data_IF_408256675449
#
_entry.id   IF_408256675449
#
_cell.length_a   1.000
_cell.length_b   1.000
_cell.length_c   1.000
_cell.angle_alpha   90.00
_cell.angle_beta   90.00
_cell.angle_gamma   90.00
#
_symmetry.space_group_name_H-M   'P 1'
#
loop_
_entity.id
_entity.type
_entity.pdbx_description
1 polymer ?
#
# COMPACT_ATOMS: atom_id res chain seq x y z
N UNK A 1 -3.27 -25.43 4.32
CA UNK A 1 -1.76 -24.74 4.52
C UNK A 1 -1.59 -24.25 3.00
N UNK A 2 -1.28 -23.35 2.87
CA UNK A 2 -1.14 -22.38 1.74
C UNK A 2 0.40 -23.14 1.02
N UNK A 3 0.20 -23.51 -0.16
CA UNK A 3 1.35 -24.07 -1.50
C UNK A 3 1.70 -23.19 -2.33
N UNK A 4 3.50 -22.51 -2.15
CA UNK A 4 3.40 -21.64 -3.30
C UNK A 4 3.53 -22.38 -4.70
N UNK A 5 2.98 -21.55 -5.69
CA UNK A 5 3.21 -21.84 -6.87
C UNK A 5 4.00 -21.23 -7.88
N UNK A 6 4.47 -19.91 -7.14
CA UNK A 6 4.89 -19.32 -8.07
C UNK A 6 6.42 -18.84 -7.20
N UNK A 7 7.79 -18.77 -7.53
CA UNK A 7 8.52 -17.65 -6.87
C UNK A 7 8.40 -16.08 -6.51
N UNK A 8 9.49 -15.48 -5.61
CA UNK A 8 8.84 -14.41 -5.57
C UNK A 8 8.96 -13.56 -6.41
N UNK A 9 7.89 -12.01 -6.50
CA UNK A 9 7.71 -11.01 -7.73
C UNK A 9 7.29 -9.77 -6.79
N UNK A 10 7.78 -8.66 -7.71
CA UNK A 10 7.21 -7.45 -7.96
C UNK A 10 6.14 -7.08 -8.72
N UNK A 11 4.46 -6.70 -7.55
CA UNK A 11 4.19 -5.54 -8.24
C UNK A 11 4.69 -4.28 -7.81
N UNK A 12 3.60 -3.26 -8.93
CA UNK A 12 4.20 -1.60 -8.49
C UNK A 12 3.31 -1.20 -8.91
N UNK A 13 2.74 -0.20 -8.11
CA UNK A 13 1.78 0.88 -8.46
C UNK A 13 2.16 2.15 -7.97
N UNK A 14 1.71 3.26 -9.04
CA UNK A 14 2.15 4.30 -8.31
C UNK A 14 1.05 5.69 -8.83
N UNK A 15 0.61 6.34 -7.81
CA UNK A 15 -0.32 6.94 -7.56
C UNK A 15 0.59 8.76 -7.84
N UNK A 16 0.15 9.56 -8.71
CA UNK A 16 0.77 11.16 -8.76
C UNK A 16 -0.22 11.87 -7.82
N UNK A 17 0.37 12.34 -6.86
CA UNK A 17 -0.04 13.87 -6.85
C UNK A 17 0.65 15.17 -7.57
N UNK A 18 -0.78 15.79 -8.27
CA UNK A 18 -0.61 17.12 -9.11
C UNK A 18 0.09 18.25 -8.28
N UNK A 19 1.02 19.10 -9.02
CA UNK A 19 1.27 20.12 -8.01
C UNK A 19 0.31 20.76 -7.47
N UNK A 20 0.55 21.91 -6.44
CA UNK A 20 -0.66 22.06 -5.95
C UNK A 20 -1.80 21.73 -5.29
N UNK A 21 -1.65 20.01 -5.19
CA UNK A 21 -2.93 18.76 -4.33
C UNK A 21 -2.63 19.80 -3.09
N UNK A 22 -4.24 20.71 -2.42
CA UNK A 22 -4.34 20.56 -1.29
C UNK A 22 -4.32 19.84 0.03
N UNK A 23 -3.60 20.32 0.93
CA UNK A 23 -3.43 19.04 1.62
C UNK A 23 -4.89 18.41 2.40
N UNK A 24 -4.82 17.26 2.75
CA UNK A 24 -6.48 16.20 2.77
C UNK A 24 -7.08 15.87 1.91
N UNK A 25 -6.35 16.25 0.64
CA UNK A 25 -6.99 15.45 -0.52
C UNK A 25 -6.07 14.53 -1.02
N UNK A 26 -7.35 13.56 -0.96
CA UNK A 26 -6.17 12.11 -1.17
C UNK A 26 -7.02 11.42 -2.98
N UNK A 27 -5.76 10.96 -3.09
CA UNK A 27 -5.91 10.27 -4.54
C UNK A 27 -5.73 8.77 -4.82
N UNK A 28 -6.33 7.83 -5.29
CA UNK A 28 -6.44 6.56 -5.43
C UNK A 28 -5.99 5.92 -6.70
N UNK A 29 -5.34 5.09 -6.56
CA UNK A 29 -4.99 3.64 -7.71
C UNK A 29 -5.22 2.64 -7.65
N UNK A 30 -5.23 1.61 -8.50
CA UNK A 30 -5.24 0.07 -8.34
C UNK A 30 -4.66 -0.72 -9.08
N UNK A 31 -4.33 -2.26 -8.42
CA UNK A 31 -3.80 -3.11 -8.94
C UNK A 31 -4.92 -4.01 -9.41
N UNK A 32 -5.11 -4.37 -10.87
CA UNK A 32 -5.94 -5.38 -11.07
C UNK A 32 -5.11 -6.92 -11.02
N UNK A 33 -5.72 -8.11 -9.94
CA UNK A 33 -5.31 -9.11 -9.62
C UNK A 33 -5.84 -10.33 -10.24
N UNK A 34 -6.05 -9.95 -11.43
CA UNK A 34 -7.51 -11.20 -11.96
C UNK A 34 -6.18 -12.24 -12.57
N UNK A 35 -5.01 -11.71 -13.06
CA UNK A 35 -4.08 -12.88 -13.83
C UNK A 35 -3.78 -13.73 -12.50
N UNK A 36 -3.79 -13.45 -11.17
CA UNK A 36 -2.76 -14.05 -10.00
C UNK A 36 -4.01 -14.83 -9.01
N UNK A 37 -5.23 -13.87 -8.38
CA UNK A 37 -6.74 -14.47 -7.84
C UNK A 37 -7.31 -15.53 -8.73
N UNK A 38 -7.77 -16.19 -8.48
CA UNK A 38 -8.72 -17.27 -9.04
C UNK A 38 -9.44 -18.28 -7.82
N UNK A 39 -10.60 -17.71 -7.83
CA UNK A 39 -11.16 -18.76 -6.63
C UNK A 39 -11.79 -19.92 -7.67
N UNK A 40 -12.42 -20.48 -7.99
CA UNK A 40 -12.37 -22.12 -8.71
C UNK A 40 -10.79 -22.87 -8.36
N UNK A 41 -9.61 -22.04 -8.55
CA UNK A 41 -8.71 -22.76 -8.43
C UNK A 41 -7.82 -22.52 -7.00
N UNK A 42 -8.77 -22.11 -6.10
CA UNK A 42 -7.94 -21.56 -4.73
C UNK A 42 -6.66 -20.81 -5.00
N UNK A 43 -6.45 -20.14 -6.20
CA UNK A 43 -5.13 -19.56 -6.27
C UNK A 43 -5.67 -17.92 -5.20
N UNK A 44 -4.62 -17.50 -4.43
CA UNK A 44 -4.39 -16.03 -3.69
C UNK A 44 -3.26 -15.87 -4.18
N UNK A 45 -2.83 -14.54 -3.20
CA UNK A 45 -2.11 -14.14 -3.53
C UNK A 45 -1.08 -13.71 -2.30
N UNK A 46 0.09 -13.94 -2.15
CA UNK A 46 0.77 -13.85 -0.80
C UNK A 46 1.60 -12.43 -0.71
N UNK A 47 1.30 -11.71 -0.11
CA UNK A 47 2.28 -10.97 -0.03
C UNK A 47 3.37 -10.50 0.87
N UNK A 48 4.54 -10.45 1.03
CA UNK A 48 5.54 -10.87 1.84
C UNK A 48 6.08 -9.03 2.16
N UNK A 49 6.49 -8.26 1.71
CA UNK A 49 6.54 -6.79 1.85
C UNK A 49 6.01 -6.05 1.06
N UNK A 50 5.61 -4.69 1.60
CA UNK A 50 5.78 -3.36 0.97
C UNK A 50 6.40 -2.39 1.28
N UNK A 51 7.46 -1.80 -0.11
CA UNK A 51 8.18 -0.72 0.35
C UNK A 51 7.14 0.49 -0.43
N UNK A 52 7.21 1.66 0.42
CA UNK A 52 6.85 2.93 -0.20
C UNK A 52 7.74 4.01 -0.73
N UNK A 53 7.94 4.60 -1.77
CA UNK A 53 8.93 5.14 -2.32
C UNK A 53 8.47 6.65 -2.68
N UNK A 54 8.84 7.44 -2.40
CA UNK A 54 8.49 8.92 -2.91
C UNK A 54 9.27 9.44 -3.94
N UNK A 55 9.02 10.16 -4.84
CA UNK A 55 9.97 11.10 -5.89
C UNK A 55 8.99 12.28 -6.13
N UNK A 56 10.18 13.27 -6.18
CA UNK A 56 9.50 14.24 -7.02
C UNK A 56 9.66 14.30 -8.62
N UNK A 57 8.52 14.91 -9.19
CA UNK A 57 7.98 14.56 -10.49
C UNK A 57 9.29 15.72 -11.39
N UNK A 58 9.79 16.41 -10.79
CA UNK A 58 10.88 17.08 -12.36
C UNK A 58 11.95 16.12 -12.30
N UNK A 59 12.89 15.53 -11.24
CA UNK A 59 13.69 14.36 -11.90
C UNK A 59 13.74 12.96 -11.38
N UNK A 60 12.27 12.87 -10.31
CA UNK A 60 12.03 11.31 -9.81
C UNK A 60 13.36 11.41 -8.58
N UNK A 61 13.87 12.61 -8.06
CA UNK A 61 14.61 12.52 -7.04
C UNK A 61 14.21 12.61 -5.78
N UNK A 62 14.53 11.68 -4.76
CA UNK A 62 13.83 11.97 -3.21
C UNK A 62 13.92 13.05 -2.01
N UNK A 63 14.43 14.10 -3.17
CA UNK A 63 14.16 15.09 -2.43
C UNK A 63 13.14 15.71 -1.53
N UNK A 64 12.87 15.60 -0.69
CA UNK A 64 11.89 15.72 0.43
C UNK A 64 11.13 17.02 0.60
N UNK A 65 12.00 17.64 0.61
CA UNK A 65 11.91 19.28 1.21
C UNK A 65 11.18 20.24 -0.40
N UNK A 66 11.34 19.25 -1.52
CA UNK A 66 10.86 19.61 -2.68
C UNK A 66 9.17 19.33 -3.12
N UNK A 67 9.00 18.81 -2.15
CA UNK A 67 7.80 17.53 -2.43
C UNK A 67 6.37 18.54 -1.77
N UNK A 68 6.72 19.04 -0.55
CA UNK A 68 5.77 19.94 0.13
C UNK A 68 5.83 21.76 0.16
N UNK A 69 4.92 22.48 0.05
CA UNK A 69 4.95 23.50 0.35
C UNK A 69 5.53 24.49 1.50
N UNK A 70 5.06 23.90 2.73
CA UNK A 70 5.40 23.70 4.20
C UNK A 70 5.49 22.27 5.06
N UNK A 71 5.58 22.36 6.31
CA UNK A 71 6.09 21.36 6.79
C UNK A 71 5.00 20.60 7.13
N UNK A 72 4.65 19.33 7.08
CA UNK A 72 3.47 18.04 7.00
C UNK A 72 4.14 16.77 6.81
N UNK A 73 2.86 15.91 5.67
CA UNK A 73 3.40 14.92 5.16
C UNK A 73 2.96 14.58 4.28
N UNK A 74 3.24 13.46 3.72
CA UNK A 74 2.28 12.61 2.63
C UNK A 74 2.22 11.38 2.99
N UNK A 75 1.27 11.08 3.18
CA UNK A 75 0.50 9.69 3.82
C UNK A 75 0.14 9.01 2.80
N UNK A 76 0.18 7.51 2.65
CA UNK A 76 -0.07 6.32 1.90
C UNK A 76 -0.70 5.51 2.80
N UNK A 77 -1.50 4.38 1.93
CA UNK A 77 -2.09 3.23 2.70
C UNK A 77 -2.10 2.35 1.25
N UNK A 78 -1.88 0.70 1.63
CA UNK A 78 -2.21 -0.47 0.30
C UNK A 78 -3.42 -0.98 0.94
N UNK A 79 -4.44 -1.53 0.86
CA UNK A 79 -6.13 -2.22 1.35
C UNK A 79 -6.13 -3.59 0.01
N UNK A 80 -6.43 -4.12 0.02
CA UNK A 80 -7.32 -5.30 -0.69
C UNK A 80 -9.30 -4.72 -0.85
N UNK A 81 -9.60 -3.89 -0.23
CA UNK A 81 -10.91 -3.30 -0.41
C UNK A 81 -10.81 -2.12 -0.51
N UNK A 82 -11.41 -1.77 -1.49
CA UNK A 82 -11.72 -0.46 -2.01
C UNK A 82 -12.42 0.65 -0.65
N UNK A 83 -11.54 1.75 -0.75
CA UNK A 83 -11.39 2.38 0.68
C UNK A 83 -12.16 4.06 -0.18
N UNK A 84 -12.50 4.10 -1.16
CA UNK A 84 -12.42 5.14 -2.03
C UNK A 84 -11.31 5.96 -1.88
N UNK A 85 -11.61 7.29 -1.30
CA UNK A 85 -10.24 8.65 -1.20
C UNK A 85 -10.04 8.59 0.00
N UNK A 86 -10.48 7.57 1.06
CA UNK A 86 -10.44 7.75 2.27
C UNK A 86 -9.03 6.89 2.89
N UNK A 87 -8.54 7.47 3.96
CA UNK A 87 -8.18 6.13 4.70
C UNK A 87 -8.70 5.59 5.83
N UNK A 88 -8.10 3.98 5.83
CA UNK A 88 -9.09 3.13 7.14
C UNK A 88 -8.43 3.38 8.05
N UNK A 89 -8.74 2.96 9.37
CA UNK A 89 -8.14 2.42 10.54
C UNK A 89 -7.37 1.26 10.57
N UNK A 90 -6.01 1.36 11.38
CA UNK A 90 -5.53 0.39 11.02
C UNK A 90 -6.15 -1.34 12.01
N UNK A 91 -7.45 -1.29 12.42
CA UNK A 91 -8.16 -2.34 13.02
C UNK A 91 -9.26 -2.84 12.09
N UNK A 92 -9.19 -2.14 10.76
CA UNK A 92 -9.43 -2.98 9.60
C UNK A 92 -8.86 -4.06 8.87
N UNK A 93 -8.57 -5.17 8.60
CA UNK A 93 -8.50 -5.99 8.08
C UNK A 93 -8.49 -5.90 6.71
N UNK A 94 -8.79 -5.35 6.42
CA UNK A 94 -8.14 -4.96 4.72
C UNK A 94 -7.27 -4.39 4.26
N UNK A 95 -6.69 -3.54 5.80
CA UNK A 95 -5.16 -2.49 5.47
C UNK A 95 -4.49 -3.52 5.30
N UNK A 96 -3.31 -3.74 4.42
CA UNK A 96 -2.22 -4.34 4.06
C UNK A 96 -1.15 -3.67 4.87
N UNK A 97 -0.79 -2.27 4.17
CA UNK A 97 0.53 -1.88 5.01
C UNK A 97 -0.35 -0.42 5.05
N UNK A 98 0.75 0.89 5.64
CA UNK A 98 0.78 1.91 5.82
C UNK A 98 2.10 2.51 5.65
N UNK A 99 2.51 3.64 5.39
CA UNK A 99 3.15 4.57 5.32
C UNK A 99 3.32 6.10 5.14
N UNK A 100 4.44 6.80 5.90
CA UNK A 100 4.64 8.14 5.70
C UNK A 100 5.62 8.98 5.63
N UNK A 101 5.87 10.39 4.53
CA UNK A 101 6.85 10.95 4.31
C UNK A 101 6.55 11.80 5.35
N UNK A 102 7.18 12.16 6.55
CA UNK A 102 7.27 13.61 7.32
C UNK A 102 8.25 14.89 7.37
N UNK A 103 7.97 15.99 6.80
CA UNK A 103 8.72 16.92 6.74
C UNK A 103 8.71 17.93 7.30
N UNK A 104 9.64 18.20 8.68
CA UNK A 104 10.20 19.42 8.85
C UNK A 104 10.97 20.42 7.96
N UNK A 105 10.47 21.57 7.38
CA UNK A 105 11.43 22.54 6.57
C UNK A 105 11.66 23.44 7.58
N UNK A 106 11.66 23.97 8.54
CA UNK A 106 12.74 24.58 9.25
C UNK A 106 13.76 24.01 10.04
N UNK A 107 13.61 23.02 9.81
CA UNK A 107 14.51 22.58 10.66
C UNK A 107 15.37 21.15 9.79
N UNK A 108 15.11 21.66 8.84
CA UNK A 108 15.67 20.68 7.51
C UNK A 108 15.25 19.03 7.85
N UNK A 109 14.76 18.52 8.33
CA UNK A 109 14.32 17.42 9.14
C UNK A 109 13.04 16.51 8.11
N UNK A 110 13.39 15.09 7.85
CA UNK A 110 12.88 14.54 6.83
C UNK A 110 12.31 13.21 8.07
N UNK A 111 11.28 12.32 7.86
CA UNK A 111 11.39 11.09 8.56
C UNK A 111 10.34 10.35 7.73
N UNK A 112 10.41 9.03 7.31
CA UNK A 112 10.00 8.26 6.68
C UNK A 112 9.46 7.25 7.54
N UNK A 113 7.97 7.06 8.28
CA UNK A 113 7.32 6.14 9.00
C UNK A 113 7.00 5.00 7.80
N UNK A 114 6.85 3.18 8.21
CA UNK A 114 6.33 2.48 7.38
C UNK A 114 6.16 1.32 8.37
N UNK A 115 4.65 1.17 8.77
CA UNK A 115 3.81 0.08 9.40
C UNK A 115 4.10 -0.87 8.38
N UNK A 116 4.45 -1.69 7.96
CA UNK A 116 4.43 -3.06 7.40
C UNK A 116 3.27 -3.95 8.23
N UNK A 117 2.64 -4.19 7.57
CA UNK A 117 1.59 -5.48 7.72
C UNK A 117 1.48 -6.13 6.17
N UNK A 118 2.38 -7.77 6.22
CA UNK A 118 2.04 -8.23 7.69
C UNK A 118 3.73 -7.81 8.06
N UNK A 119 3.67 -8.14 9.36
CA UNK A 119 5.07 -7.54 10.28
C UNK A 119 6.28 -8.73 9.68
N UNK A 120 7.34 -8.10 9.76
CA UNK A 120 8.50 -8.80 9.23
C UNK A 120 9.35 -10.00 10.18
N UNK A 121 8.65 -9.26 11.72
CA UNK A 121 9.35 -10.05 12.88
C UNK A 121 8.88 -11.63 13.11
N UNK A 122 8.53 -12.11 11.86
CA UNK A 122 8.36 -13.50 12.37
C UNK A 122 9.18 -15.00 11.51
N UNK A 123 9.20 -15.89 11.99
CA UNK A 123 10.15 -16.93 11.03
C UNK A 123 9.23 -16.84 9.53
N UNK A 124 10.69 -16.89 8.58
CA UNK A 124 10.02 -17.02 7.42
C UNK A 124 9.53 -17.93 6.48
N UNK A 125 7.89 -18.05 7.15
CA UNK A 125 6.93 -18.89 7.06
C UNK A 125 5.70 -18.58 6.13
N UNK A 126 5.24 -19.08 5.11
CA UNK A 126 4.48 -18.79 4.48
C UNK A 126 3.15 -18.41 5.19
N UNK A 127 2.84 -18.68 6.45
CA UNK A 127 1.98 -18.27 6.95
C UNK A 127 1.79 -17.02 8.09
N UNK A 128 2.72 -16.38 7.47
CA UNK A 128 3.24 -14.78 8.02
C UNK A 128 2.65 -14.00 7.05
N UNK A 129 2.71 -14.12 5.58
CA UNK A 129 2.23 -13.34 3.96
C UNK A 129 0.44 -12.51 4.79
N UNK A 130 0.46 -11.60 4.44
CA UNK A 130 -0.90 -10.91 4.07
C UNK A 130 -1.51 -11.80 2.69
N UNK A 131 -2.55 -12.45 2.87
CA UNK A 131 -3.30 -13.18 1.94
C UNK A 131 -4.52 -12.26 1.30
N UNK A 132 -3.97 -12.37 -0.04
CA UNK A 132 -5.00 -11.49 -0.81
C UNK A 132 -6.03 -12.77 -1.76
N UNK A 133 -7.28 -12.16 -1.80
CA UNK A 133 -8.17 -13.15 -1.98
C UNK A 133 -8.97 -12.47 -3.21
N UNK A 134 -9.06 -10.89 -2.98
CA UNK A 134 -9.57 -10.10 -3.80
C UNK A 134 -8.88 -10.35 -4.95
N UNK A 135 -9.70 -9.35 -5.79
CA UNK A 135 -8.94 -9.12 -7.59
C UNK A 135 -8.66 -8.11 -7.81
N UNK A 136 -8.19 -7.39 -6.50
CA UNK A 136 -7.27 -5.82 -6.93
C UNK A 136 -7.18 -5.30 -5.64
N UNK A 137 -5.97 -4.66 -5.68
CA UNK A 137 -4.97 -4.00 -4.56
C UNK A 137 -5.26 -2.14 -4.94
N UNK A 138 -5.54 -1.42 -3.95
CA UNK A 138 -5.78 -0.09 -3.85
C UNK A 138 -4.50 0.71 -3.22
N UNK A 139 -4.57 1.56 -3.55
CA UNK A 139 -3.63 2.80 -2.83
C UNK A 139 -4.39 4.10 -2.87
N UNK A 140 -3.85 4.42 -2.04
CA UNK A 140 -4.26 5.50 -1.16
C UNK A 140 -2.93 6.51 -1.05
N UNK A 141 -3.09 7.79 -1.30
CA UNK A 141 -1.96 8.52 -1.12
C UNK A 141 -2.96 10.29 -1.06
N UNK A 142 -1.93 10.80 -0.11
CA UNK A 142 -2.27 12.75 -0.34
C UNK A 142 -1.74 12.96 1.44
N UNK A 143 -1.24 14.34 0.73
CA UNK A 143 -0.57 15.86 1.48
C UNK A 143 -1.82 15.48 2.59
N UNK A 144 -0.93 15.90 3.63
CA UNK A 144 -1.15 16.53 5.32
C UNK A 144 -0.90 17.19 6.18
N UNK A 145 -1.64 18.18 6.35
CA UNK A 145 -1.35 19.80 7.19
C UNK A 145 -0.36 20.55 6.01
N UNK A 146 0.10 20.32 4.81
CA UNK A 146 0.75 20.69 3.67
C UNK A 146 0.04 20.85 2.24
N UNK A 147 0.32 21.88 1.39
CA UNK A 147 0.11 21.61 0.14
C UNK A 147 1.20 20.45 -0.42
N UNK A 148 1.00 19.71 -1.59
CA UNK A 148 2.39 19.45 -2.88
C UNK A 148 2.75 21.13 -3.42
N UNK A 149 4.19 21.07 -3.39
CA UNK A 149 4.72 21.95 -4.12
C UNK A 149 4.47 22.31 -5.45
N UNK A 150 5.67 22.89 -5.78
CA UNK A 150 5.54 23.57 -7.46
C UNK A 150 5.31 22.35 -8.35
N UNK A 151 6.39 21.21 -8.03
CA UNK A 151 5.78 20.10 -8.75
C UNK A 151 5.15 18.79 -8.66
N UNK A 152 4.81 17.97 -9.45
CA UNK A 152 3.93 16.59 -9.01
C UNK A 152 5.12 15.44 -7.82
N UNK A 153 4.34 15.08 -7.36
CA UNK A 153 5.13 14.04 -6.45
C UNK A 153 4.32 12.72 -6.70
N UNK A 154 5.30 11.74 -7.07
CA UNK A 154 4.64 10.75 -7.37
C UNK A 154 5.13 9.32 -6.31
N UNK A 155 3.84 9.19 -5.79
CA UNK A 155 4.39 7.79 -4.16
C UNK A 155 3.37 6.38 -5.21
N UNK A 156 4.92 5.50 -5.41
CA UNK A 156 4.95 4.34 -5.71
C UNK A 156 5.48 3.44 -4.57
N UNK A 157 3.74 2.31 -4.74
CA UNK A 157 4.18 1.21 -4.00
C UNK A 157 5.12 -0.18 -4.58
N UNK A 158 5.81 -0.20 -3.62
CA UNK A 158 6.75 -1.82 -4.55
C UNK A 158 6.13 -3.11 -3.38
N UNK A 159 5.36 -4.21 -3.93
CA UNK A 159 4.86 -5.18 -3.47
C UNK A 159 5.50 -6.41 -3.72
N UNK A 160 6.51 -7.13 -2.81
CA UNK A 160 6.99 -8.33 -3.11
C UNK A 160 5.78 -9.33 -2.72
N UNK A 161 5.87 -10.24 -3.31
CA UNK A 161 4.42 -11.35 -3.55
C UNK A 161 4.51 -12.28 -4.50
N UNK A 162 3.76 -13.67 -3.66
CA UNK A 162 3.77 -14.86 -4.97
C UNK A 162 2.25 -15.30 -5.20
N UNK A 163 2.25 -16.17 -6.21
CA UNK A 163 0.99 -16.64 -5.70
C UNK A 163 1.21 -17.91 -5.09
N UNK A 164 -0.30 -18.46 -4.41
CA UNK A 164 -0.05 -19.31 -3.45
C UNK A 164 -1.52 -20.30 -3.96
N UNK A 165 -1.19 -21.52 -3.62
CA UNK A 165 -2.48 -22.45 -3.54
C UNK A 165 -3.24 -22.77 -2.03
N UNK A 166 -4.18 -21.82 -1.84
CA UNK A 166 -5.40 -22.09 -0.51
C UNK A 166 -5.93 -23.29 -0.56
N UNK A 167 -6.45 -23.71 0.43
CA UNK A 167 -7.87 -24.49 0.85
C UNK A 167 -8.94 -23.95 0.49
N UNK A 168 -9.94 -24.98 0.19
CA UNK A 168 -10.98 -23.95 -0.10
C UNK A 168 -11.65 -23.33 1.22
N UNK A 169 -11.32 -23.93 2.08
CA UNK A 169 -11.57 -23.76 3.66
C UNK A 169 -10.82 -22.48 3.54
N UNK A 170 -9.64 -22.10 3.65
CA UNK A 170 -9.04 -21.19 4.17
C UNK A 170 -8.88 -20.55 3.31
N UNK A 171 -9.11 -20.76 2.19
CA UNK A 171 -9.36 -19.05 1.34
C UNK A 171 -10.94 -18.57 1.44
N UNK A 172 -12.10 -19.10 1.85
CA UNK A 172 -13.00 -18.51 2.45
C UNK A 172 -13.45 -17.72 3.73
N UNK A 173 -12.16 -18.70 4.93
CA UNK A 173 -11.82 -17.67 5.52
C UNK A 173 -11.43 -16.48 6.04
N UNK A 174 -10.47 -15.87 4.65
CA UNK A 174 -9.68 -14.98 4.30
C UNK A 174 -10.91 -14.18 3.74
N UNK A 175 -11.58 -14.92 2.98
CA UNK A 175 -12.42 -13.55 2.20
C UNK A 175 -13.50 -13.24 3.37
N UNK A 176 -13.81 -14.18 4.10
CA UNK A 176 -14.94 -13.63 5.51
C UNK A 176 -14.37 -12.57 5.95
N UNK A 177 -13.40 -13.01 6.48
CA UNK A 177 -12.26 -12.10 7.57
C UNK A 177 -12.04 -10.59 6.98
N UNK A 178 -11.64 -10.36 5.69
CA UNK A 178 -11.61 -9.33 5.29
C UNK A 178 -12.56 -8.59 4.59
N UNK A 179 -13.87 -9.04 4.66
CA UNK A 179 -15.68 -8.41 4.80
C UNK A 179 -15.63 -8.00 5.53
N UNK A 180 -15.59 -8.98 6.87
CA UNK A 180 -16.09 -8.46 8.16
C UNK A 180 -15.40 -7.27 9.18
N UNK A 181 -14.67 -6.54 8.48
CA UNK A 181 -14.14 -5.29 9.24
C UNK A 181 -15.22 -3.80 9.24
N UNK A 182 -16.24 -4.24 9.03
CA UNK A 182 -17.63 -3.07 8.54
C UNK A 182 -18.54 -3.15 10.10
N UNK A 183 -17.98 -3.14 11.56
CA UNK A 183 -18.72 -2.79 12.22
C UNK A 183 -18.49 -1.99 13.58
#
# INVERSE_FOLDING_TARGET
MATAKTGSFYLTETVTLAPLTAGGTRVQGSIDLGAYVNVPTGQALAIESVDFIYQDGADFSSTANLMTDASGGIAVQLSDLNPGTSFIRADDQSLIASGGLNIDKPNNIVSHVSDLYPDNFGPSNMSEAFMVVNDSLYLVTGPSNCNIAGSAVHVTARIRCRVVKLSQQDWMAIAIQSTASDN
#
